data_IF_268694874039
#
_entry.id   IF_268694874039
#
_cell.length_a   1.000
_cell.length_b   1.000
_cell.length_c   1.000
_cell.angle_alpha   90.00
_cell.angle_beta   90.00
_cell.angle_gamma   90.00
#
_symmetry.space_group_name_H-M   'P 1'
#
loop_
_entity.id
_entity.type
_entity.pdbx_description
1 polymer ?
#
# COMPACT_ATOMS: atom_id res chain seq x y z
N UNK A 1 -2.92 3.05 9.30
CA UNK A 1 -2.71 3.70 7.77
C UNK A 1 -2.16 3.03 6.78
N UNK A 2 -1.53 1.98 7.44
CA UNK A 2 -0.73 1.46 6.27
C UNK A 2 -1.99 0.41 5.58
N UNK A 3 -3.00 -0.12 5.61
CA UNK A 3 -4.04 -0.28 4.91
C UNK A 3 -4.81 0.81 4.30
N UNK A 4 -4.83 1.58 4.65
CA UNK A 4 -5.29 2.79 3.74
C UNK A 4 -4.64 2.93 2.52
N UNK A 5 -2.78 3.47 3.18
CA UNK A 5 -1.99 3.62 1.98
C UNK A 5 -1.86 2.24 0.69
N UNK A 6 -2.07 0.90 1.13
CA UNK A 6 -2.11 -0.34 0.46
C UNK A 6 -3.64 -0.38 -1.04
N UNK A 7 -4.49 0.19 0.13
CA UNK A 7 -5.70 0.24 -0.71
C UNK A 7 -5.48 1.26 -1.52
N UNK A 8 -4.75 2.50 -1.50
CA UNK A 8 -4.59 3.73 -2.58
C UNK A 8 -3.92 2.94 -3.42
N UNK A 9 -3.24 2.77 -3.15
CA UNK A 9 -1.32 1.83 -4.62
C UNK A 9 -2.67 0.68 -4.96
N UNK A 10 -3.46 -0.06 -4.55
CA UNK A 10 -4.09 -1.19 -5.44
C UNK A 10 -4.85 -0.08 -6.35
N UNK A 11 -6.03 0.39 -6.00
CA UNK A 11 -6.53 1.52 -6.96
C UNK A 11 -6.40 2.46 -8.08
N UNK A 12 -5.44 3.53 -7.20
CA UNK A 12 -4.31 4.21 -8.08
C UNK A 12 -3.30 4.55 -8.38
N UNK A 13 -2.15 3.28 -7.56
CA UNK A 13 -0.93 3.44 -7.85
C UNK A 13 -0.61 2.72 -9.52
N UNK A 14 -1.83 2.47 -10.38
CA UNK A 14 -1.27 2.37 -12.18
C UNK A 14 -0.98 3.47 -12.64
N UNK A 15 -0.53 3.89 -13.81
CA UNK A 15 -0.85 4.48 -15.10
C UNK A 15 -1.88 4.79 -15.54
N UNK A 16 -2.14 3.30 -15.84
CA UNK A 16 -3.49 3.02 -16.68
C UNK A 16 -4.55 2.24 -16.17
N UNK A 17 -5.84 2.51 -16.02
CA UNK A 17 -6.90 1.21 -15.60
C UNK A 17 -7.44 0.65 -16.99
N UNK A 18 -7.04 -0.69 -17.05
CA UNK A 18 -7.30 -1.23 -18.49
C UNK A 18 -8.62 -2.08 -18.41
N UNK A 19 -9.83 -1.65 -19.05
CA UNK A 19 -11.37 -2.54 -18.18
C UNK A 19 -10.95 -3.95 -19.24
N UNK A 20 -11.45 -4.63 -18.16
CA UNK A 20 -10.82 -6.04 -18.32
C UNK A 20 -10.48 -7.03 -17.16
N UNK A 21 -10.27 -6.31 -16.11
CA UNK A 21 -10.55 -6.60 -14.82
C UNK A 21 -10.80 -6.68 -14.19
N UNK A 22 -11.65 -7.65 -14.36
CA UNK A 22 -13.14 -7.91 -13.43
C UNK A 22 -12.17 -8.68 -12.71
N UNK A 23 -12.04 -8.66 -11.56
CA UNK A 23 -11.60 -10.13 -10.74
C UNK A 23 -13.20 -10.92 -10.56
N UNK A 24 -12.65 -12.50 -11.22
CA UNK A 24 -13.25 -13.18 -10.50
C UNK A 24 -12.75 -13.81 -9.61
N UNK A 25 -13.01 -13.49 -8.36
CA UNK A 25 -13.03 -13.89 -6.97
C UNK A 25 -14.44 -15.18 -7.29
N UNK A 26 -14.72 -15.72 -7.65
CA UNK A 26 -15.67 -16.99 -8.15
C UNK A 26 -14.91 -18.32 -8.30
N UNK A 27 -14.96 -19.24 -7.94
CA UNK A 27 -14.60 -20.42 -8.30
C UNK A 27 -13.22 -20.70 -8.15
N UNK A 28 -12.95 -21.02 -6.74
CA UNK A 28 -11.77 -22.28 -6.74
C UNK A 28 -11.86 -22.90 -5.50
N UNK A 29 -12.73 -23.92 -5.29
CA UNK A 29 -13.35 -25.37 -4.00
C UNK A 29 -11.95 -26.13 -4.45
N UNK A 30 -10.61 -25.39 -3.62
CA UNK A 30 -9.87 -26.87 -2.72
C UNK A 30 -9.73 -27.84 -3.45
N UNK A 31 -8.41 -28.29 -3.44
CA UNK A 31 -7.82 -29.32 -2.78
C UNK A 31 -6.37 -29.02 -2.18
N UNK A 32 -6.60 -29.51 -0.67
CA UNK A 32 -5.39 -28.70 0.19
C UNK A 32 -3.68 -28.40 0.20
N UNK A 33 -3.20 -27.69 1.25
CA UNK A 33 -3.06 -28.16 2.63
C UNK A 33 -2.40 -26.49 3.62
N UNK A 34 -3.46 -26.36 4.14
CA UNK A 34 -3.11 -25.42 6.05
C UNK A 34 -2.13 -24.36 5.81
N UNK A 35 -2.14 -22.88 6.65
CA UNK A 35 -2.72 -22.36 7.35
C UNK A 35 -2.93 -20.87 7.72
N UNK A 36 -3.73 -20.18 8.65
CA UNK A 36 -4.88 -19.24 8.08
C UNK A 36 -4.60 -17.69 8.36
N UNK A 37 -4.95 -17.04 7.28
CA UNK A 37 -5.23 -15.53 7.60
C UNK A 37 -6.57 -15.01 7.10
N UNK A 38 -7.09 -14.31 8.06
CA UNK A 38 -8.13 -13.59 7.81
C UNK A 38 -8.93 -13.83 6.44
N UNK A 39 -9.73 -14.16 5.65
CA UNK A 39 -10.33 -13.99 4.68
C UNK A 39 -11.48 -12.25 4.82
N UNK A 40 -11.65 -11.72 4.38
CA UNK A 40 -12.93 -10.54 4.96
C UNK A 40 -13.92 -10.85 3.98
N UNK A 41 -15.00 -10.92 4.63
CA UNK A 41 -16.16 -11.11 3.54
C UNK A 41 -16.42 -10.29 2.68
N UNK A 42 -17.70 -10.69 1.49
CA UNK A 42 -17.96 -9.98 0.59
C UNK A 42 -18.76 -8.59 1.30
N UNK A 43 -19.41 -8.92 2.34
CA UNK A 43 -20.15 -8.12 3.08
C UNK A 43 -19.26 -7.01 3.70
N UNK A 44 -18.40 -7.08 4.00
CA UNK A 44 -17.68 -6.02 4.50
C UNK A 44 -16.50 -5.46 3.39
N UNK A 45 -16.60 -6.01 2.28
CA UNK A 45 -16.40 -4.83 1.06
C UNK A 45 -17.16 -3.46 0.61
N UNK A 46 -18.61 -3.83 0.76
CA UNK A 46 -19.56 -2.92 0.66
C UNK A 46 -19.78 -1.99 1.84
N UNK A 47 -19.11 -2.15 3.27
CA UNK A 47 -19.25 -1.66 4.71
C UNK A 47 -17.57 -0.89 3.90
N UNK A 48 -16.95 -1.01 3.67
CA UNK A 48 -15.50 -0.34 3.30
C UNK A 48 -16.06 0.95 2.28
N UNK A 49 -17.09 0.53 1.32
CA UNK A 49 -17.21 1.63 0.51
C UNK A 49 -18.21 2.61 1.08
N UNK A 50 -18.82 2.29 2.55
CA UNK A 50 -19.47 3.62 2.86
C UNK A 50 -19.06 3.92 4.10
N UNK A 51 -17.70 3.25 5.09
CA UNK A 51 -16.89 3.99 5.99
C UNK A 51 -16.00 5.31 5.14
N UNK A 52 -15.83 5.83 4.23
CA UNK A 52 -15.20 6.80 3.67
C UNK A 52 -16.24 8.04 4.19
N UNK A 53 -17.10 7.96 4.75
CA UNK A 53 -17.85 9.33 4.98
C UNK A 53 -17.50 9.98 6.71
N UNK A 54 -16.40 8.84 7.26
CA UNK A 54 -16.25 9.56 8.83
C UNK A 54 -14.99 9.77 9.07
N UNK A 55 -14.30 10.30 8.79
CA UNK A 55 -12.98 11.25 9.78
C UNK A 55 -12.17 12.27 9.15
N UNK A 56 -12.37 13.86 9.78
CA UNK A 56 -11.88 14.63 9.40
C UNK A 56 -10.76 14.81 8.92
N UNK A 57 -11.03 15.72 7.44
CA UNK A 57 -10.00 16.12 6.92
C UNK A 57 -8.62 16.55 6.19
N UNK A 58 -7.97 15.53 6.00
CA UNK A 58 -6.57 14.75 5.34
C UNK A 58 -6.74 13.88 5.01
N UNK A 59 -6.78 14.44 3.34
CA UNK A 59 -6.44 12.80 2.62
C UNK A 59 -5.26 12.98 1.86
N UNK A 60 -4.28 12.19 2.12
CA UNK A 60 -2.96 12.61 1.65
C UNK A 60 -2.47 12.34 0.55
N UNK A 61 -3.87 11.52 -0.24
CA UNK A 61 -3.53 11.05 -1.60
C UNK A 61 -4.14 12.22 -2.61
N UNK A 62 -5.25 12.48 -2.18
CA UNK A 62 -6.24 13.44 -2.93
C UNK A 62 -5.55 14.09 -4.13
N UNK A 63 -4.47 14.78 -3.63
CA UNK A 63 -3.71 15.49 -5.06
C UNK A 63 -3.45 14.94 -5.89
N UNK A 64 -3.00 13.03 -5.94
CA UNK A 64 -2.61 12.57 -7.15
C UNK A 64 -3.89 12.44 -8.11
N UNK A 65 -2.91 12.43 -9.78
CA UNK A 65 -3.74 12.15 -10.34
C UNK A 65 -4.65 10.51 -10.69
N UNK A 66 -5.56 10.61 -10.89
CA UNK A 66 -6.62 9.03 -10.92
C UNK A 66 -5.74 8.43 -12.21
N UNK A 67 -5.74 7.12 -12.27
CA UNK A 67 -5.46 6.19 -13.34
C UNK A 67 -6.24 6.82 -15.03
N UNK A 68 -5.66 6.79 -15.82
CA UNK A 68 -6.15 7.04 -16.77
C UNK A 68 -7.15 5.75 -17.67
N UNK A 69 -8.02 5.99 -17.79
CA UNK A 69 -9.21 5.00 -18.06
C UNK A 69 -8.68 4.24 -19.75
N UNK A 70 -8.21 3.19 -19.90
CA UNK A 70 -7.49 2.69 -21.18
C UNK A 70 -8.97 1.52 -21.49
N UNK A 71 -9.31 2.00 -23.14
CA UNK A 71 -10.16 0.38 -23.52
C UNK A 71 -9.12 -0.69 -23.56
N UNK A 72 -9.40 -2.58 -23.55
CA UNK A 72 -8.10 -3.28 -23.96
C UNK A 72 -8.02 -2.90 -25.25
N UNK A 73 -8.89 -2.44 -26.32
CA UNK A 73 -8.05 -2.51 -27.65
C UNK A 73 -6.92 -1.51 -27.42
N UNK A 74 -7.44 -0.32 -27.38
CA UNK A 74 -5.92 0.55 -26.66
C UNK A 74 -4.60 0.44 -26.72
N UNK A 75 -5.17 -0.53 -25.43
CA UNK A 75 -3.98 -1.05 -24.23
C UNK A 75 -2.97 -1.76 -25.17
N UNK A 76 -3.86 -3.20 -25.92
CA UNK A 76 -2.94 -3.78 -26.95
C UNK A 76 -2.12 -2.94 -28.04
N UNK A 77 -3.03 -1.84 -28.39
CA UNK A 77 -2.21 -0.66 -28.94
C UNK A 77 -0.82 -0.28 -28.78
N UNK A 78 -1.15 0.13 -27.47
CA UNK A 78 0.17 0.77 -26.66
C UNK A 78 1.00 -0.06 -26.48
N UNK A 79 0.94 -1.21 -26.12
CA UNK A 79 2.01 -2.51 -26.32
C UNK A 79 2.29 -3.17 -27.06
N UNK A 80 1.66 -3.02 -28.38
CA UNK A 80 2.17 -2.91 -29.75
C UNK A 80 2.92 -1.40 -30.05
N UNK A 81 2.97 -0.59 -30.20
CA UNK A 81 3.87 0.16 -30.18
C UNK A 81 5.20 0.27 -29.19
N UNK A 82 4.96 -0.20 -27.99
CA UNK A 82 6.54 -0.44 -27.73
C UNK A 82 7.13 -2.08 -28.39
N UNK A 83 6.13 -2.87 -28.49
CA UNK A 83 6.48 -4.51 -29.16
C UNK A 83 7.60 -3.86 -30.58
N UNK A 84 7.09 -3.04 -31.17
CA UNK A 84 7.65 -2.92 -32.35
C UNK A 84 9.15 -1.96 -32.16
N UNK A 85 8.64 -0.87 -31.42
CA UNK A 85 9.77 -0.13 -30.97
C UNK A 85 11.19 -0.94 -30.50
N UNK A 86 10.87 -1.99 -29.36
CA UNK A 86 11.51 -2.94 -29.22
C UNK A 86 11.88 -4.31 -29.42
N UNK A 87 11.59 -4.44 -30.67
CA UNK A 87 11.67 -5.85 -31.40
C UNK A 87 13.07 -6.64 -31.79
N UNK A 88 13.85 -5.13 -32.09
CA UNK A 88 15.56 -5.89 -32.23
C UNK A 88 15.46 -6.66 -33.10
N UNK A 89 15.96 -8.15 -32.70
CA UNK A 89 16.15 -9.17 -33.89
C UNK A 89 15.26 -10.35 -33.71
N UNK A 90 14.25 -10.45 -32.87
CA UNK A 90 13.46 -11.11 -32.94
C UNK A 90 12.80 -11.47 -33.78
N UNK A 91 12.15 -12.55 -33.91
CA UNK A 91 11.36 -12.98 -34.83
C UNK A 91 9.63 -12.53 -34.99
N UNK A 92 8.70 -12.30 -36.58
CA UNK A 92 7.89 -12.31 -36.22
C UNK A 92 6.82 -13.25 -35.24
N UNK A 93 6.20 -12.41 -34.27
CA UNK A 93 5.19 -13.31 -33.42
C UNK A 93 5.86 -14.26 -31.99
N UNK A 94 7.42 -13.41 -32.02
CA UNK A 94 7.94 -13.40 -30.70
C UNK A 94 7.70 -11.93 -30.15
N UNK A 95 8.42 -11.69 -29.02
CA UNK A 95 8.56 -10.46 -28.41
C UNK A 95 10.30 -10.44 -27.49
N UNK A 96 10.65 -9.46 -27.05
CA UNK A 96 11.84 -9.22 -26.68
C UNK A 96 11.30 -8.98 -24.99
N UNK A 97 11.84 -10.14 -24.18
CA UNK A 97 11.03 -10.15 -23.12
C UNK A 97 11.69 -8.53 -22.10
N UNK A 98 11.96 -7.99 -22.37
CA UNK A 98 12.74 -6.74 -21.71
C UNK A 98 11.58 -5.83 -22.22
N UNK A 99 10.70 -5.41 -23.23
CA UNK A 99 9.64 -5.12 -23.15
C UNK A 99 8.54 -4.89 -21.68
N UNK A 100 8.11 -6.08 -20.96
CA UNK A 100 7.82 -6.27 -19.97
C UNK A 100 8.12 -5.34 -18.94
N UNK A 101 9.69 -5.30 -18.63
CA UNK A 101 10.05 -4.30 -18.01
C UNK A 101 9.69 -2.56 -18.64
N UNK A 102 9.65 -2.31 -19.49
CA UNK A 102 9.36 -1.18 -19.75
C UNK A 102 7.77 -0.40 -19.44
N UNK A 103 6.93 -1.54 -19.71
CA UNK A 103 5.87 -1.16 -19.35
C UNK A 103 5.92 -1.04 -18.46
N UNK A 104 6.32 -2.22 -17.41
CA UNK A 104 6.06 -1.94 -16.03
C UNK A 104 6.34 -0.71 -15.05
N UNK A 105 7.57 -0.27 -15.56
CA UNK A 105 7.41 0.93 -15.36
C UNK A 105 7.47 1.98 -15.48
N UNK A 106 6.14 2.08 -16.66
CA UNK A 106 5.64 2.94 -17.33
C UNK A 106 4.10 2.86 -16.46
N UNK A 107 4.04 1.65 -15.99
CA UNK A 107 2.51 1.72 -15.38
C UNK A 107 2.62 1.42 -14.21
N UNK A 108 3.84 1.54 -13.59
CA UNK A 108 4.33 2.17 -11.56
C UNK A 108 4.54 2.87 -11.66
N UNK A 109 5.17 4.17 -12.32
CA UNK A 109 5.70 5.54 -12.56
C UNK A 109 4.92 6.18 -11.25
N UNK A 110 4.01 6.15 -10.83
CA UNK A 110 3.45 7.24 -9.60
C UNK A 110 3.72 6.24 -8.24
N UNK A 111 3.99 5.22 -8.27
CA UNK A 111 4.35 4.42 -6.71
C UNK A 111 5.16 5.10 -5.35
N UNK A 112 6.23 5.59 -5.86
CA UNK A 112 7.13 6.84 -5.34
C UNK A 112 6.12 7.78 -4.43
N UNK A 113 5.41 7.96 -5.29
CA UNK A 113 4.35 9.58 -5.01
C UNK A 113 3.45 9.22 -3.70
N UNK A 114 2.94 7.80 -3.86
CA UNK A 114 2.26 7.47 -2.99
C UNK A 114 3.00 6.87 -1.54
N UNK A 115 4.17 6.44 -1.74
CA UNK A 115 5.29 6.10 -0.61
C UNK A 115 5.54 7.37 0.28
N UNK A 116 6.00 8.44 -0.63
CA UNK A 116 5.88 9.55 -0.26
C UNK A 116 5.07 10.39 0.79
N UNK A 117 4.07 10.46 0.08
CA UNK A 117 3.16 10.86 0.67
C UNK A 117 2.49 10.25 2.27
N UNK A 118 2.68 8.92 2.18
CA UNK A 118 2.26 8.13 3.00
C UNK A 118 3.57 8.38 4.41
N UNK A 119 4.55 8.54 3.88
CA UNK A 119 5.96 8.69 5.00
C UNK A 119 5.89 10.23 5.42
N UNK A 120 5.25 11.00 4.84
CA UNK A 120 4.79 12.02 5.28
C UNK A 120 4.01 12.48 6.58
N UNK A 121 2.69 11.38 6.16
CA UNK A 121 1.40 11.36 6.90
C UNK A 121 1.97 11.15 8.68
N UNK A 122 2.80 9.84 8.04
CA UNK A 122 3.09 8.54 9.29
C UNK A 122 3.90 9.67 10.55
N UNK A 123 5.45 10.04 9.93
CA UNK A 123 6.41 11.16 10.52
C UNK A 123 5.73 11.98 10.84
N UNK A 124 4.69 12.90 10.17
CA UNK A 124 3.61 13.95 11.15
C UNK A 124 2.87 13.49 12.62
N UNK A 125 2.67 12.23 12.16
CA UNK A 125 1.36 11.88 13.36
C UNK A 125 2.74 11.45 14.38
N UNK A 126 3.68 11.08 14.24
CA UNK A 126 5.05 10.31 15.32
C UNK A 126 5.01 12.02 15.45
N UNK A 127 5.60 12.69 14.92
CA UNK A 127 5.78 14.06 15.39
C UNK A 127 5.07 14.92 16.67
N UNK A 128 3.69 14.77 16.06
CA UNK A 128 2.54 14.97 16.94
C UNK A 128 2.72 14.55 18.17
N UNK A 129 2.85 13.27 18.23
CA UNK A 129 2.43 11.81 19.20
C UNK A 129 3.55 12.74 20.42
N UNK A 130 4.84 12.75 20.13
CA UNK A 130 6.24 12.74 20.78
C UNK A 130 5.87 14.57 21.45
N UNK A 131 5.28 15.10 20.38
CA UNK A 131 5.00 16.46 20.73
C UNK A 131 4.29 16.67 22.08
N UNK A 132 3.18 16.36 21.56
CA UNK A 132 1.83 15.79 22.73
C UNK A 132 2.53 15.37 24.24
N UNK A 133 2.84 14.21 23.77
CA UNK A 133 3.60 13.47 25.25
C UNK A 133 4.81 14.11 25.94
N UNK A 134 5.56 14.76 25.55
CA UNK A 134 6.60 15.66 26.13
C UNK A 134 5.66 17.23 27.05
N UNK A 135 5.07 17.45 25.93
CA UNK A 135 4.21 18.83 26.92
C UNK A 135 3.89 18.86 28.01
N UNK A 136 2.83 17.17 27.55
CA UNK A 136 1.75 16.36 29.11
C UNK A 136 2.74 15.92 30.11
N UNK A 137 4.05 15.31 29.80
CA UNK A 137 4.62 14.91 30.74
C UNK A 137 6.15 15.64 31.73
N UNK A 138 6.26 16.66 30.91
CA UNK A 138 7.52 17.56 31.31
C UNK A 138 6.65 18.86 31.66
N UNK A 139 7.56 19.19 32.39
CA UNK A 139 7.73 21.49 32.86
C UNK A 139 7.78 21.31 31.24
N UNK A 140 7.31 22.57 31.10
CA UNK A 140 7.29 23.30 30.00
C UNK A 140 8.47 24.06 29.81
N UNK A 141 9.47 24.34 30.86
CA UNK A 141 10.95 24.66 30.47
C UNK A 141 11.45 23.60 30.01
N UNK A 142 11.47 22.27 30.34
CA UNK A 142 12.34 21.22 30.22
C UNK A 142 12.11 20.77 28.78
N UNK A 143 10.42 21.08 28.02
CA UNK A 143 9.89 20.46 27.23
C UNK A 143 10.59 21.29 26.05
N UNK A 144 11.28 22.78 26.56
CA UNK A 144 11.71 24.05 25.47
C UNK A 144 13.00 23.13 24.74
N UNK A 145 13.85 23.13 26.20
CA UNK A 145 14.92 22.27 26.10
C UNK A 145 15.37 20.82 25.37
N UNK A 146 13.91 20.32 25.60
CA UNK A 146 14.40 18.18 25.28
C UNK A 146 14.09 18.54 23.84
N UNK A 147 12.51 19.29 23.33
CA UNK A 147 12.22 19.08 22.36
C UNK A 147 13.34 19.15 20.68
N UNK A 148 14.18 20.33 20.72
CA UNK A 148 14.44 20.40 19.72
C UNK A 148 15.64 19.27 19.70
N UNK A 149 16.36 18.80 20.09
CA UNK A 149 16.61 17.09 20.45
C UNK A 149 16.20 16.19 19.94
N UNK A 150 14.63 16.03 20.38
CA UNK A 150 14.16 14.96 20.28
C UNK A 150 13.57 15.15 18.59
N UNK A 151 13.12 16.43 17.99
CA UNK A 151 12.82 16.75 16.59
C UNK A 151 13.74 16.31 15.21
N UNK A 152 14.80 16.82 16.13
CA UNK A 152 16.53 16.17 15.06
C UNK A 152 16.09 14.86 15.18
N UNK A 153 16.09 13.75 16.23
CA UNK A 153 15.87 12.80 16.11
C UNK A 153 15.19 12.17 14.99
N UNK A 154 13.94 12.60 14.99
CA UNK A 154 12.79 12.08 14.28
C UNK A 154 12.94 12.57 12.96
N UNK A 155 13.51 14.15 12.70
CA UNK A 155 13.36 14.12 11.16
C UNK A 155 14.73 13.47 10.65
N UNK A 156 15.75 12.87 11.43
CA UNK A 156 16.67 11.73 10.79
C UNK A 156 16.23 10.63 10.49
N UNK A 157 15.17 9.84 11.65
CA UNK A 157 14.25 8.88 10.93
C UNK A 157 13.70 9.27 9.95
N UNK A 158 12.59 10.57 9.65
CA UNK A 158 12.28 10.48 8.23
C UNK A 158 13.03 10.47 6.98
N UNK A 159 14.22 11.12 7.27
CA UNK A 159 15.14 10.97 6.15
C UNK A 159 16.02 9.95 5.81
N UNK A 160 16.17 8.93 6.54
CA UNK A 160 16.37 7.53 7.03
C UNK A 160 15.28 6.53 5.90
N UNK A 161 14.08 6.76 6.08
CA UNK A 161 12.78 6.46 5.52
C UNK A 161 13.04 6.79 3.87
N UNK A 162 13.12 7.82 3.36
CA UNK A 162 13.20 8.70 2.59
C UNK A 162 14.21 8.00 1.80
N UNK A 163 15.56 7.47 2.10
CA UNK A 163 16.96 7.17 1.82
C UNK A 163 16.39 5.34 1.43
N UNK A 164 15.63 4.86 2.26
CA UNK A 164 15.23 3.52 2.36
C UNK A 164 14.37 3.29 0.73
N UNK A 165 13.26 4.25 0.81
CA UNK A 165 12.54 4.13 -0.26
C UNK A 165 13.25 3.89 -1.75
N UNK A 166 14.09 5.64 -1.31
CA UNK A 166 15.22 5.30 -2.51
C UNK A 166 15.34 3.83 -3.38
N UNK A 167 16.31 2.97 -2.31
CA UNK A 167 16.55 1.58 -2.36
C UNK A 167 15.38 0.72 -3.19
N UNK A 168 14.81 0.62 -2.56
CA UNK A 168 13.47 -0.13 -2.83
C UNK A 168 12.77 0.74 -4.35
N UNK A 169 13.15 1.78 -4.95
CA UNK A 169 12.54 2.42 -6.29
C UNK A 169 13.76 1.76 -7.41
N UNK A 170 15.21 1.99 -6.65
CA UNK A 170 16.06 1.55 -7.21
C UNK A 170 15.73 -0.03 -7.88
N UNK A 171 15.19 -0.46 -6.72
CA UNK A 171 15.25 -2.23 -7.42
C UNK A 171 13.95 -2.38 -7.98
N UNK A 172 12.83 -2.00 -8.40
CA UNK A 172 11.79 -1.70 -8.50
C UNK A 172 12.21 -1.68 -10.30
N UNK A 173 13.03 -0.46 -10.10
CA UNK A 173 13.53 -0.08 -11.76
C UNK A 173 14.66 -1.07 -12.01
N UNK A 174 15.36 -1.78 -11.80
CA UNK A 174 15.90 -3.12 -11.90
C UNK A 174 15.50 -3.84 -12.84
N UNK A 175 16.46 -5.05 -13.59
CA UNK A 175 15.40 -6.18 -14.58
C UNK A 175 14.60 -6.62 -13.71
N UNK A 176 13.78 -7.09 -14.02
CA UNK A 176 12.26 -7.38 -13.40
C UNK A 176 12.47 -9.18 -13.46
N UNK A 177 13.43 -9.68 -12.21
CA UNK A 177 13.74 -10.95 -12.23
C UNK A 177 12.70 -11.68 -11.23
N UNK A 178 12.18 -12.71 -11.81
CA UNK A 178 10.32 -13.27 -10.84
C UNK A 178 10.74 -14.93 -10.69
N UNK A 179 11.09 -15.44 -9.29
CA UNK A 179 11.13 -16.89 -9.59
C UNK A 179 9.49 -17.02 -9.04
N UNK A 180 8.55 -16.60 -8.69
CA UNK A 180 7.28 -16.86 -8.45
C UNK A 180 6.09 -17.52 -9.54
N UNK A 181 6.34 -18.53 -9.25
CA UNK A 181 5.23 -19.90 -9.94
C UNK A 181 4.22 -19.12 -10.10
N UNK A 182 3.69 -17.96 -9.47
CA UNK A 182 2.33 -17.45 -9.64
C UNK A 182 2.47 -16.73 -10.81
N UNK A 183 3.81 -16.12 -11.28
CA UNK A 183 3.19 -15.46 -12.65
C UNK A 183 3.03 -16.36 -13.81
N UNK A 184 4.13 -17.53 -13.83
CA UNK A 184 3.68 -18.14 -15.04
C UNK A 184 2.23 -18.79 -14.76
N UNK A 185 1.60 -19.27 -13.58
CA UNK A 185 0.34 -19.68 -13.83
C UNK A 185 -0.76 -18.57 -13.75
N UNK A 186 -0.60 -17.65 -13.45
CA UNK A 186 -1.47 -15.87 -13.81
C UNK A 186 -1.45 -15.93 -15.68
N UNK A 187 -0.10 -16.43 -16.22
CA UNK A 187 -0.29 -16.17 -17.55
C UNK A 187 -1.32 -17.32 -18.00
N UNK A 188 -0.90 -18.13 -17.67
CA UNK A 188 -1.57 -19.98 -17.84
C UNK A 188 -2.38 -19.76 -18.41
N UNK A 189 -3.42 -19.07 -16.74
CA UNK A 189 -4.77 -19.50 -16.82
C UNK A 189 -5.42 -18.32 -17.55
N UNK A 190 -4.68 -16.81 -17.59
CA UNK A 190 -5.41 -15.83 -18.50
C UNK A 190 -5.65 -16.47 -20.01
N UNK A 191 -4.76 -17.07 -20.50
CA UNK A 191 -4.48 -17.50 -21.48
C UNK A 191 -5.43 -18.91 -22.09
N UNK A 192 -5.63 -19.70 -20.87
CA UNK A 192 -6.37 -20.76 -20.93
C UNK A 192 -8.17 -20.21 -20.81
N UNK A 193 -8.76 -19.32 -20.02
CA UNK A 193 -9.70 -18.50 -19.97
C UNK A 193 -9.78 -17.55 -21.55
N UNK A 194 -9.20 -17.06 -22.15
CA UNK A 194 -9.42 -16.89 -23.83
C UNK A 194 -9.47 -17.61 -24.60
N UNK A 195 -8.51 -19.16 -24.55
CA UNK A 195 -8.63 -19.85 -25.65
C UNK A 195 -10.40 -20.49 -25.38
N UNK A 196 -10.69 -20.84 -24.31
CA UNK A 196 -11.90 -21.36 -23.53
C UNK A 196 -13.67 -20.55 -23.72
N UNK A 197 -13.36 -18.76 -23.66
CA UNK A 197 -13.89 -18.06 -24.07
C UNK A 197 -14.06 -17.97 -25.72
N UNK A 198 -13.16 -18.23 -26.54
CA UNK A 198 -12.80 -18.38 -27.75
C UNK A 198 -13.50 -19.77 -28.52
N UNK A 199 -13.25 -20.73 -27.96
CA UNK A 199 -14.24 -21.46 -27.90
C UNK A 199 -15.71 -22.08 -27.63
N UNK A 200 -16.10 -21.43 -26.76
CA UNK A 200 -17.86 -21.13 -26.68
C UNK A 200 -18.14 -20.23 -27.31
N UNK A 201 -17.26 -19.02 -27.83
CA UNK A 201 -17.68 -18.44 -29.22
C UNK A 201 -18.09 -18.79 -30.61
N UNK A 202 -16.80 -19.90 -31.17
CA UNK A 202 -17.13 -21.00 -31.68
C UNK A 202 -18.27 -21.78 -31.71
N UNK A 203 -18.46 -22.63 -30.87
CA UNK A 203 -19.56 -23.41 -30.54
C UNK A 203 -21.03 -22.34 -30.48
N UNK A 204 -21.17 -21.80 -30.19
CA UNK A 204 -22.33 -21.07 -30.03
C UNK A 204 -22.60 -20.25 -31.45
N UNK A 205 -21.81 -20.08 -32.42
CA UNK A 205 -21.88 -19.66 -33.91
C UNK A 205 -22.21 -20.64 -34.73
N UNK A 206 -21.68 -22.19 -34.00
CA UNK A 206 -21.77 -23.61 -34.52
C UNK A 206 -23.19 -23.96 -34.57
N UNK A 207 -23.72 -23.47 -33.28
CA UNK A 207 -24.92 -24.23 -32.62
C UNK A 207 -26.27 -23.89 -33.60
N UNK A 208 -26.77 -24.76 -33.99
CA UNK A 208 -28.45 -24.22 -35.28
C UNK A 208 -29.64 -24.98 -34.08
N UNK A 209 -30.55 -24.23 -33.43
CA UNK A 209 -31.38 -24.90 -33.19
C UNK A 209 -32.85 -25.42 -34.09
N UNK A 210 -32.77 -26.39 -34.13
CA UNK A 210 -33.65 -27.21 -34.51
C UNK A 210 -35.35 -27.71 -33.91
N UNK A 211 -36.16 -28.60 -34.83
CA UNK A 211 -37.65 -28.73 -34.21
C UNK A 211 -37.35 -30.23 -33.70
N UNK A 212 -37.88 -30.37 -32.28
CA UNK A 212 -37.69 -31.60 -31.67
C UNK A 212 -38.46 -32.78 -32.79
N UNK A 213 -38.15 -33.70 -33.49
CA UNK A 213 -39.05 -34.80 -34.19
C UNK A 213 -40.15 -35.41 -33.67
N UNK A 214 -40.94 -35.68 -33.85
CA UNK A 214 -42.36 -35.95 -33.26
C UNK A 214 -43.00 -35.20 -32.19
N UNK A 215 -42.86 -33.92 -32.39
CA UNK A 215 -43.48 -32.50 -30.99
C UNK A 215 -44.15 -31.83 -31.89
N UNK A 216 -45.63 -32.02 -31.50
CA UNK A 216 -46.60 -31.06 -32.19
C UNK A 216 -45.96 -29.20 -31.56
N UNK A 217 -45.22 -29.27 -30.38
CA UNK A 217 -45.06 -27.82 -30.38
C UNK A 217 -43.68 -27.06 -30.61
N UNK A 218 -43.67 -26.15 -30.28
CA UNK A 218 -42.20 -25.47 -30.76
C UNK A 218 -40.88 -25.73 -29.87
N UNK A 219 -40.92 -26.83 -29.18
CA UNK A 219 -39.74 -26.95 -28.90
C UNK A 219 -38.64 -27.09 -29.93
N UNK A 220 -37.40 -26.47 -29.62
CA UNK A 220 -36.41 -26.56 -30.28
C UNK A 220 -35.20 -27.12 -29.34
N UNK A 221 -33.96 -27.48 -30.34
CA UNK A 221 -33.05 -28.53 -29.35
C UNK A 221 -31.80 -28.13 -30.08
N UNK A 222 -30.74 -27.77 -29.13
CA UNK A 222 -29.30 -27.24 -30.06
C UNK A 222 -28.72 -28.37 -30.45
N UNK A 223 -28.44 -28.21 -31.88
CA UNK A 223 -27.70 -29.11 -32.70
C UNK A 223 -26.39 -28.60 -33.61
N UNK A 224 -25.21 -28.80 -32.87
CA UNK A 224 -23.62 -28.90 -33.06
C UNK A 224 -23.39 -29.27 -34.25
N UNK A 225 -22.54 -28.20 -34.86
CA UNK A 225 -21.98 -28.50 -36.04
C UNK A 225 -20.59 -28.61 -35.58
N UNK A 226 -20.13 -29.89 -35.10
CA UNK A 226 -18.48 -29.86 -34.54
C UNK A 226 -17.16 -29.72 -35.56
N UNK A 227 -17.59 -29.86 -36.45
CA UNK A 227 -16.80 -29.51 -37.69
C UNK A 227 -16.66 -28.58 -37.88
N UNK A 228 -17.39 -27.40 -38.48
CA UNK A 228 -17.38 -26.34 -38.64
C UNK A 228 -16.98 -25.28 -37.11
N UNK A 229 -17.46 -26.19 -35.76
CA UNK A 229 -17.14 -25.18 -34.80
C UNK A 229 -15.15 -25.16 -34.73
N UNK A 230 -14.54 -26.39 -34.95
CA UNK A 230 -13.40 -26.14 -35.33
C UNK A 230 -12.27 -25.87 -36.27
N UNK A 231 -13.23 -25.68 -37.58
CA UNK A 231 -12.87 -24.53 -38.44
C UNK A 231 -12.39 -23.35 -38.20
N UNK A 232 -13.97 -23.13 -37.76
CA UNK A 232 -14.08 -21.52 -37.00
C UNK A 232 -12.94 -21.29 -36.01
N UNK A 233 -12.33 -22.28 -35.09
CA UNK A 233 -11.88 -22.04 -33.86
C UNK A 233 -9.91 -22.08 -34.62
N UNK A 234 -10.07 -22.75 -35.82
CA UNK A 234 -8.25 -22.93 -36.44
C UNK A 234 -8.11 -21.94 -37.17
N UNK A 235 -9.12 -21.30 -37.87
CA UNK A 235 -9.31 -19.74 -38.84
C UNK A 235 -8.49 -18.69 -38.19
N UNK A 236 -8.65 -18.75 -37.06
CA UNK A 236 -8.36 -17.24 -36.03
C UNK A 236 -6.96 -17.28 -36.14
N UNK A 237 -6.16 -17.60 -36.70
CA UNK A 237 -4.62 -17.36 -36.77
C UNK A 237 -4.81 -15.83 -37.54
N UNK A 238 -4.12 -14.77 -36.61
CA UNK A 238 -4.67 -13.03 -36.69
C UNK A 238 -3.29 -13.06 -38.05
N UNK A 239 -3.59 -12.83 -39.12
CA UNK A 239 -2.22 -12.23 -39.97
C UNK A 239 -1.83 -11.04 -39.59
N UNK A 240 -2.10 -10.10 -38.23
CA UNK A 240 -1.23 -9.59 -37.77
C UNK A 240 -0.51 -10.61 -36.40
N UNK A 241 0.37 -10.87 -36.86
CA UNK A 241 1.09 -11.86 -35.72
C UNK A 241 1.42 -10.92 -34.48
N UNK A 242 1.56 -9.59 -34.50
CA UNK A 242 2.22 -8.75 -33.78
C UNK A 242 1.08 -8.47 -32.61
N UNK A 243 -0.64 -8.57 -32.88
CA UNK A 243 -1.48 -8.29 -32.10
C UNK A 243 -1.26 -9.80 -31.32
N UNK A 244 -0.90 -10.37 -31.35
CA UNK A 244 -0.86 -11.85 -30.37
C UNK A 244 0.42 -11.58 -29.44
N UNK A 245 1.30 -11.29 -29.89
CA UNK A 245 2.23 -11.15 -29.16
C UNK A 245 2.09 -10.39 -28.02
N UNK A 246 1.39 -8.98 -28.02
CA UNK A 246 1.05 -7.96 -27.96
C UNK A 246 -0.31 -8.25 -26.72
N UNK A 247 -0.85 -9.04 -27.12
CA UNK A 247 -1.64 -9.45 -25.99
C UNK A 247 -1.02 -10.35 -24.59
N UNK A 248 -0.37 -11.31 -25.05
CA UNK A 248 0.86 -12.45 -24.34
C UNK A 248 1.59 -11.06 -23.83
N UNK A 249 2.09 -9.81 -24.05
CA UNK A 249 2.89 -8.92 -23.08
C UNK A 249 1.86 -8.23 -22.45
N UNK A 250 0.83 -8.14 -22.40
CA UNK A 250 -0.03 -7.61 -21.87
C UNK A 250 -0.21 -8.53 -20.57
N UNK A 251 -0.55 -9.80 -20.87
CA UNK A 251 -1.04 -10.26 -19.91
C UNK A 251 0.53 -10.50 -18.58
N UNK A 252 1.52 -10.85 -19.04
CA UNK A 252 2.99 -11.22 -18.66
C UNK A 252 3.36 -10.01 -17.77
N UNK A 253 2.60 -8.36 -18.26
CA UNK A 253 2.66 -7.42 -17.72
C UNK A 253 1.46 -7.48 -16.14
N UNK A 254 0.26 -7.40 -16.49
CA UNK A 254 -0.48 -7.97 -15.74
C UNK A 254 0.25 -8.74 -14.26
N UNK A 255 0.37 -9.95 -14.81
CA UNK A 255 0.88 -10.74 -13.69
C UNK A 255 1.63 -10.41 -12.99
N UNK A 256 2.92 -9.84 -13.55
CA UNK A 256 4.18 -8.87 -12.84
C UNK A 256 3.80 -7.59 -12.28
N UNK A 257 2.91 -7.01 -12.73
CA UNK A 257 2.73 -5.68 -12.13
C UNK A 257 1.85 -6.44 -11.14
N UNK A 258 1.22 -7.02 -10.73
CA UNK A 258 0.07 -7.60 -9.31
C UNK A 258 0.82 -8.08 -8.43
N UNK A 259 2.47 -9.06 -8.91
CA UNK A 259 3.50 -9.37 -7.68
C UNK A 259 3.61 -7.85 -7.17
N UNK A 260 4.90 -7.42 -8.35
CA UNK A 260 5.33 -6.32 -7.52
C UNK A 260 4.53 -5.12 -7.01
N UNK A 261 3.41 -4.85 -7.10
CA UNK A 261 2.80 -4.08 -6.66
C UNK A 261 2.53 -4.68 -4.65
N UNK A 262 1.98 -6.02 -4.50
CA UNK A 262 2.20 -6.54 -3.47
C UNK A 262 3.90 -6.28 -2.80
N UNK A 263 4.69 -6.73 -3.26
CA UNK A 263 5.98 -6.38 -2.92
C UNK A 263 6.44 -4.94 -2.13
N UNK A 264 6.15 -4.48 -3.30
CA UNK A 264 6.23 -2.86 -2.80
C UNK A 264 5.33 -2.10 -1.50
N UNK A 265 4.05 -2.66 -1.69
CA UNK A 265 3.27 -2.49 -0.26
C UNK A 265 3.70 -2.97 0.93
N UNK A 266 3.97 -4.01 0.68
CA UNK A 266 4.97 -4.92 1.71
C UNK A 266 6.36 -4.03 2.39
N UNK A 267 6.95 -3.64 1.41
CA UNK A 267 8.28 -2.97 1.31
C UNK A 267 8.17 -1.61 1.59
N UNK A 268 7.09 -0.66 1.41
CA UNK A 268 7.19 0.23 2.01
C UNK A 268 6.69 0.28 3.42
N UNK A 269 6.19 -0.65 3.64
CA UNK A 269 4.93 -0.77 5.25
C UNK A 269 6.17 -1.06 6.16
N UNK A 270 6.97 -2.17 6.24
CA UNK A 270 7.76 -2.53 6.63
C UNK A 270 9.40 -2.23 6.89
N UNK A 271 9.77 -1.93 5.47
CA UNK A 271 11.31 -1.53 5.42
C UNK A 271 11.43 0.04 5.95
N UNK A 272 10.50 0.91 5.16
CA UNK A 272 10.30 2.17 5.38
C UNK A 272 9.38 2.82 6.73
N UNK A 273 8.07 2.40 6.36
CA UNK A 273 7.40 2.95 7.80
C UNK A 273 7.91 2.33 9.06
N UNK A 274 7.73 0.82 9.18
CA UNK A 274 8.45 0.86 10.69
C UNK A 274 9.67 0.56 10.69
N UNK A 275 10.09 0.31 10.11
CA UNK A 275 11.75 -0.23 10.78
C UNK A 275 12.32 1.14 10.95
N UNK A 276 12.11 2.61 9.81
CA UNK A 276 12.67 3.68 10.01
C UNK A 276 11.65 5.01 10.75
N UNK A 277 10.19 4.86 11.19
CA UNK A 277 9.71 5.68 11.48
C UNK A 277 9.03 5.54 12.89
N UNK A 278 8.36 4.25 12.69
CA UNK A 278 7.35 3.81 14.10
C UNK A 278 8.23 2.85 15.17
N UNK A 279 8.51 2.02 14.40
CA UNK A 279 9.64 1.11 15.48
C UNK A 279 10.73 1.47 16.07
N UNK A 280 10.84 1.48 17.61
CA UNK A 280 11.64 1.98 18.48
C UNK A 280 11.15 3.98 18.58
N UNK A 281 10.34 3.80 18.09
CA UNK A 281 9.88 5.08 18.77
C UNK A 281 9.91 5.49 20.26
N UNK A 282 10.38 4.80 21.04
CA UNK A 282 10.16 4.97 22.68
C UNK A 282 11.67 5.41 22.71
N UNK A 283 12.57 4.39 22.27
CA UNK A 283 13.75 4.52 22.23
C UNK A 283 14.41 6.44 21.92
N UNK A 284 14.02 7.21 21.02
CA UNK A 284 14.47 8.21 20.95
C UNK A 284 14.46 9.29 22.62
N UNK A 285 14.03 8.65 23.12
CA UNK A 285 13.86 9.86 24.81
C UNK A 285 13.47 8.48 25.77
N UNK A 286 14.89 7.67 26.07
CA UNK A 286 14.48 6.38 26.98
C UNK A 286 15.37 6.30 28.02
N UNK A 287 15.34 5.50 28.99
CA UNK A 287 16.32 5.72 30.44
C UNK A 287 17.55 5.26 29.85
N UNK A 288 18.12 4.80 28.87
CA UNK A 288 19.80 4.68 28.20
C UNK A 288 19.53 5.72 27.89
N UNK A 289 19.18 6.58 27.25
CA UNK A 289 19.92 7.29 26.36
C UNK A 289 19.87 8.53 27.66
N UNK A 290 18.86 9.00 28.75
CA UNK A 290 19.24 9.57 30.11
C UNK A 290 20.38 9.12 30.97
N UNK A 291 20.60 8.22 30.91
CA UNK A 291 22.10 7.60 31.35
C UNK A 291 23.03 7.94 31.23
N UNK A 292 23.12 7.95 29.37
CA UNK A 292 24.28 8.71 28.60
C UNK A 292 24.82 10.11 28.60
N UNK A 293 23.60 10.85 29.18
CA UNK A 293 24.02 12.66 29.31
C UNK A 293 25.33 12.68 30.01
N UNK A 294 26.19 13.13 29.82
CA UNK A 294 26.96 14.02 30.45
C UNK A 294 26.62 14.92 31.59
N UNK A 295 27.38 14.89 32.79
CA UNK A 295 26.82 15.93 33.88
C UNK A 295 26.38 17.15 33.46
N UNK A 296 26.88 17.74 32.61
CA UNK A 296 26.95 19.22 32.07
C UNK A 296 25.59 19.47 31.39
N UNK A 297 25.27 18.41 30.62
CA UNK A 297 23.92 18.03 29.81
C UNK A 297 23.35 17.77 30.62
N UNK A 298 22.73 16.99 31.64
CA UNK A 298 21.99 16.71 32.75
C UNK A 298 21.58 17.88 33.52
N UNK A 299 22.57 18.71 34.18
CA UNK A 299 22.04 19.97 34.46
C UNK A 299 21.52 20.58 33.51
N UNK A 300 22.17 21.46 32.32
CA UNK A 300 21.25 21.96 31.69
C UNK A 300 19.68 21.69 31.00
N UNK A 301 19.59 20.25 31.37
CA UNK A 301 18.19 20.24 30.69
C UNK A 301 17.13 19.94 32.13
N UNK A 302 17.89 19.68 33.59
CA UNK A 302 17.60 19.81 34.42
C UNK A 302 17.40 20.82 35.60
N UNK A 303 18.39 22.19 34.87
CA UNK A 303 17.92 23.03 36.35
C UNK A 303 16.84 24.21 36.01
N UNK A 304 16.65 24.34 37.08
CA UNK A 304 15.31 24.95 37.33
C UNK A 304 15.61 26.46 37.03
N UNK A 305 15.23 27.78 36.28
CA UNK A 305 15.18 29.21 35.92
C UNK A 305 15.54 29.60 37.48
N UNK A 306 15.93 30.86 37.32
CA UNK A 306 16.12 31.43 38.31
C UNK A 306 14.90 31.94 38.82
N UNK A 307 13.75 32.33 38.34
CA UNK A 307 12.82 32.62 38.94
C UNK A 307 12.09 31.54 39.41
N UNK A 308 12.00 30.38 38.68
CA UNK A 308 11.32 29.16 39.47
C UNK A 308 12.43 29.00 40.74
N UNK A 309 13.46 28.83 40.57
CA UNK A 309 13.91 28.98 41.85
C UNK A 309 13.69 29.73 43.26
N UNK A 310 13.93 31.06 43.00
CA UNK A 310 13.11 32.07 43.76
C UNK A 310 11.20 31.76 43.97
N UNK A 311 10.83 31.51 43.01
CA UNK A 311 9.36 31.30 43.58
C UNK A 311 9.17 29.56 44.34
N UNK A 312 9.65 28.88 44.12
CA UNK A 312 10.22 27.19 45.24
C UNK A 312 10.65 28.18 46.34
N UNK A 313 11.75 28.96 46.47
CA UNK A 313 12.01 29.66 48.15
C UNK A 313 10.89 30.44 48.53
N UNK A 314 10.66 30.64 47.95
CA UNK A 314 9.21 31.64 49.09
C UNK A 314 7.68 30.70 49.65
N UNK A 315 7.59 29.63 48.32
CA UNK A 315 6.38 29.00 48.42
C UNK A 315 6.95 28.07 49.59
N UNK A 316 7.96 27.82 49.74
CA UNK A 316 8.39 26.39 50.97
C UNK A 316 8.70 27.17 52.04
N UNK A 317 9.20 28.92 52.13
CA UNK A 317 9.30 29.94 53.11
C UNK A 317 7.72 30.14 53.68
N UNK A 318 6.83 30.03 52.97
CA UNK A 318 5.42 30.62 53.17
C UNK A 318 4.71 29.02 53.64
N UNK A 319 5.33 27.91 53.23
CA UNK A 319 4.88 26.99 54.03
C UNK A 319 4.96 26.35 55.59
N UNK A 320 6.38 26.64 55.50
CA UNK A 320 6.87 27.19 56.71
C UNK A 320 6.27 27.68 58.26
N UNK A 321 6.08 29.13 57.33
CA UNK A 321 5.30 30.42 58.29
C UNK A 321 4.01 29.30 58.76
N UNK A 322 3.00 28.99 57.94
CA UNK A 322 1.73 28.43 57.70
C UNK A 322 1.62 26.63 58.58
N UNK A 323 2.85 26.10 58.36
CA UNK A 323 2.54 25.09 59.72
C UNK A 323 3.16 25.46 61.33
N UNK A 324 4.08 26.30 61.28
CA UNK A 324 4.13 27.09 62.53
C UNK A 324 2.93 27.62 63.38
N UNK A 325 2.59 28.78 62.60
CA UNK A 325 1.24 28.42 63.02
C UNK A 325 -0.19 28.34 63.61
N UNK A 326 -0.21 26.85 62.80
CA UNK A 326 -0.95 25.49 62.63
C UNK A 326 -0.66 25.18 63.66
N UNK A 327 0.44 24.80 64.06
CA UNK A 327 1.61 24.36 65.39
C UNK A 327 0.88 24.96 66.47
N UNK A 328 1.15 26.45 66.62
CA UNK A 328 1.11 27.36 67.93
C UNK A 328 -0.92 26.89 68.13
N UNK A 329 -1.45 27.60 67.34
CA UNK A 329 -2.88 27.50 67.03
C UNK A 329 -3.31 25.88 67.76
N UNK A 330 -2.90 25.00 67.82
CA UNK A 330 -2.90 23.73 68.15
C UNK A 330 -2.64 23.30 69.54
N UNK A 331 -1.60 24.02 70.07
CA UNK A 331 -1.07 24.08 71.14
C UNK A 331 -1.84 24.74 72.06
N UNK A 332 -2.06 25.90 71.39
CA UNK A 332 -3.55 26.84 72.45
C UNK A 332 -5.04 26.24 72.14
N UNK A 333 -5.17 25.53 71.78
CA UNK A 333 -6.87 24.69 71.73
C UNK A 333 -6.44 23.86 72.52
N UNK A 334 -5.47 22.88 73.01
CA UNK A 334 -5.02 21.56 73.63
C UNK A 334 -4.90 21.90 74.81
N UNK A 335 -4.64 23.16 75.30
CA UNK A 335 -3.99 23.70 76.70
C UNK A 335 -5.64 24.38 77.45
N UNK A 336 -6.70 24.72 76.63
CA UNK A 336 -7.70 25.07 77.23
C UNK A 336 -8.83 23.97 76.71
N UNK A 337 -8.42 23.04 77.61
CA UNK A 337 -9.62 21.84 77.76
C UNK A 337 -8.36 21.34 78.95
#
# INVERSE_FOLDING_TARGET
MNQKFAEEIRINGHKYHINGIKENAASTKQVDTEPPDEEISEDDEDLLLRNVATNQNHRPFAKFKRPQKLSRRKAITWVNDVVIRARGRELLGNFNPLVIAELFWEQSSKWHLFAEAHIEEVSGICQRFLEGVLKDKAPLDVFHRLWPTVLERVKTRHRDALEELGKILKDTRSYVINYNHYYTDTVKKRQSERRMNHMSECIEKSTKYKKLPGCQSDHTFPDIDVGHALDLFADRVDPNMDNHSSEEVLDCLFAIYKVYQKLFIANVTVQVIERHIVQDLELIFCPLTVAKLSDTDAVSLASESSAMERQRAFLVGRIGKLEQGRAILGEVMSSNI
#
